data_IF_244244696942
#
_entry.id   IF_244244696942
#
_cell.length_a   1.000
_cell.length_b   1.000
_cell.length_c   1.000
_cell.angle_alpha   90.00
_cell.angle_beta   90.00
_cell.angle_gamma   90.00
#
_symmetry.space_group_name_H-M   'P 1'
#
loop_
_entity.id
_entity.type
_entity.pdbx_description
1 polymer ?
#
# COMPACT_ATOMS: atom_id res chain seq x y z
N UNK A 1 6.47 1.18 -26.68
CA UNK A 1 5.70 2.57 -26.17
C UNK A 1 4.68 1.87 -24.66
N UNK A 2 3.59 1.16 -24.84
CA UNK A 2 3.10 0.42 -23.97
C UNK A 2 3.76 0.05 -22.55
N UNK A 3 4.81 -0.72 -22.66
CA UNK A 3 5.33 -1.50 -21.34
C UNK A 3 6.16 -0.65 -20.95
N UNK A 4 6.57 0.50 -21.62
CA UNK A 4 7.26 1.72 -20.69
C UNK A 4 6.08 2.19 -19.64
N UNK A 5 4.88 2.67 -20.34
CA UNK A 5 3.95 3.35 -19.84
C UNK A 5 3.38 2.56 -18.39
N UNK A 6 3.24 1.17 -18.67
CA UNK A 6 2.83 0.22 -17.45
C UNK A 6 3.83 0.50 -16.24
N UNK A 7 5.05 0.26 -16.67
CA UNK A 7 6.53 0.85 -15.43
C UNK A 7 5.94 1.80 -15.37
N UNK A 8 5.94 2.83 -15.82
CA UNK A 8 5.63 4.08 -14.87
C UNK A 8 5.02 4.20 -14.06
N UNK A 9 3.45 3.72 -14.69
CA UNK A 9 2.61 3.78 -13.73
C UNK A 9 2.78 2.90 -12.35
N UNK A 10 3.09 2.00 -12.72
CA UNK A 10 3.66 0.88 -11.59
C UNK A 10 4.22 2.07 -10.30
N UNK A 11 5.47 2.50 -11.06
CA UNK A 11 6.54 2.97 -10.29
C UNK A 11 6.14 4.36 -10.03
N UNK A 12 5.08 4.84 -10.02
CA UNK A 12 4.48 6.06 -9.70
C UNK A 12 3.25 5.52 -8.44
N UNK A 13 2.91 5.04 -8.85
CA UNK A 13 2.14 4.26 -7.20
C UNK A 13 2.49 3.78 -6.70
N UNK A 14 3.73 3.11 -6.51
CA UNK A 14 4.08 2.30 -5.78
C UNK A 14 4.85 3.66 -4.63
N UNK A 15 5.61 4.50 -5.20
CA UNK A 15 6.46 5.51 -4.65
C UNK A 15 4.83 6.92 -4.08
N UNK A 16 3.82 6.79 -4.56
CA UNK A 16 2.95 7.20 -4.01
C UNK A 16 2.38 6.75 -2.90
N UNK A 17 1.98 5.40 -2.93
CA UNK A 17 1.94 4.49 -1.44
C UNK A 17 3.01 4.34 -0.58
N UNK A 18 4.48 4.84 -1.00
CA UNK A 18 4.90 4.96 -0.05
C UNK A 18 5.32 6.08 1.23
N UNK A 19 5.04 7.14 -0.52
CA UNK A 19 5.05 8.24 0.59
C UNK A 19 3.89 8.73 1.68
N UNK A 20 2.31 8.36 1.21
CA UNK A 20 1.50 8.03 1.71
C UNK A 20 1.63 6.92 3.24
N UNK A 21 2.19 6.03 2.99
CA UNK A 21 3.21 5.08 4.38
C UNK A 21 3.76 5.58 5.19
N UNK A 22 5.11 6.48 5.09
CA UNK A 22 5.91 7.08 5.60
C UNK A 22 4.70 8.57 6.51
N UNK A 23 4.21 9.29 5.68
CA UNK A 23 3.50 10.66 5.64
C UNK A 23 2.34 9.87 7.44
N UNK A 24 1.71 8.90 7.23
CA UNK A 24 0.51 7.95 7.90
C UNK A 24 1.77 7.45 9.27
N UNK A 25 3.10 7.07 9.14
CA UNK A 25 4.03 6.44 10.35
C UNK A 25 4.82 8.01 11.18
N UNK A 26 4.48 8.90 10.48
CA UNK A 26 4.90 10.03 11.04
C UNK A 26 3.79 10.76 11.93
N UNK A 27 2.55 10.23 11.43
CA UNK A 27 1.47 11.05 11.82
C UNK A 27 1.25 9.97 13.71
N UNK A 28 0.92 9.30 13.46
CA UNK A 28 0.96 8.31 14.54
C UNK A 28 1.71 8.62 15.75
N UNK A 29 3.47 8.54 15.53
CA UNK A 29 3.91 9.36 16.13
C UNK A 29 4.30 10.39 16.94
N UNK A 30 3.05 11.15 16.30
CA UNK A 30 3.31 12.59 16.63
C UNK A 30 2.25 12.87 17.00
N UNK A 31 1.28 12.01 17.48
CA UNK A 31 -0.20 12.27 18.20
C UNK A 31 -0.36 11.20 19.57
N UNK A 32 0.71 10.22 19.48
CA UNK A 32 0.70 9.24 20.72
C UNK A 32 1.30 10.16 21.94
N UNK A 33 1.93 11.16 21.99
CA UNK A 33 2.78 12.50 23.20
C UNK A 33 2.06 12.45 24.25
N UNK A 34 2.02 12.09 25.28
CA UNK A 34 1.01 12.15 26.26
C UNK A 34 1.17 13.54 26.35
N UNK A 35 0.27 14.24 26.60
CA UNK A 35 0.23 15.51 26.58
C UNK A 35 -0.90 16.26 28.31
N UNK A 36 -0.18 16.61 29.13
CA UNK A 36 -0.12 16.90 30.80
C UNK A 36 -0.77 17.93 30.88
N UNK A 37 -2.00 17.54 32.04
CA UNK A 37 -2.91 18.62 32.25
C UNK A 37 -4.64 18.33 33.05
N UNK A 38 -4.74 19.22 33.92
CA UNK A 38 -5.98 19.32 34.17
C UNK A 38 -7.41 20.28 33.57
N UNK A 39 -8.74 20.50 33.91
CA UNK A 39 -9.97 20.84 33.01
C UNK A 39 -10.03 19.93 31.99
N UNK A 40 -8.99 19.41 31.71
CA UNK A 40 -8.65 18.42 30.80
C UNK A 40 -9.28 17.36 30.45
N UNK A 41 -9.91 16.56 31.15
CA UNK A 41 -10.83 15.62 31.02
C UNK A 41 -12.08 15.67 30.24
N UNK A 42 -12.89 16.90 30.71
CA UNK A 42 -14.17 16.75 29.59
C UNK A 42 -13.86 17.11 28.51
N UNK A 43 -12.53 18.25 28.17
CA UNK A 43 -11.94 18.03 27.01
C UNK A 43 -11.72 16.83 26.34
N UNK A 44 -11.44 15.94 26.93
CA UNK A 44 -10.37 14.99 26.55
C UNK A 44 -11.38 13.91 26.33
N UNK A 45 -12.57 13.69 27.25
CA UNK A 45 -13.80 12.38 26.61
C UNK A 45 -14.27 12.95 25.07
N UNK A 46 -14.19 13.96 24.82
CA UNK A 46 -14.86 14.77 23.32
C UNK A 46 -13.79 14.27 22.23
N UNK A 47 -12.36 15.02 22.88
CA UNK A 47 -11.31 14.92 22.42
C UNK A 47 -11.08 13.20 21.54
N UNK A 48 -10.75 12.95 23.09
CA UNK A 48 -10.61 11.13 22.61
C UNK A 48 -11.58 10.40 21.99
N UNK A 49 -12.74 10.93 21.87
CA UNK A 49 -13.89 10.12 20.80
C UNK A 49 -13.41 10.95 19.70
N UNK A 50 -12.72 12.33 19.30
CA UNK A 50 -13.05 12.85 18.23
C UNK A 50 -11.29 12.22 17.57
N UNK A 51 -10.07 12.13 18.15
CA UNK A 51 -8.91 11.44 17.63
C UNK A 51 -9.15 10.16 17.90
N UNK A 52 -10.23 9.40 18.94
CA UNK A 52 -10.51 7.97 18.25
C UNK A 52 -10.61 7.65 17.04
N UNK A 53 -12.50 8.71 16.67
CA UNK A 53 -12.42 8.55 15.05
C UNK A 53 -11.48 8.86 14.15
N UNK A 54 -10.81 9.71 14.42
CA UNK A 54 -9.51 10.49 13.21
C UNK A 54 -8.49 9.20 13.43
N UNK A 55 -8.08 8.23 14.52
CA UNK A 55 -7.08 7.61 14.64
C UNK A 55 -7.59 6.61 13.74
N UNK A 56 -9.00 5.83 14.18
CA UNK A 56 -9.91 5.18 13.73
C UNK A 56 -9.64 5.11 11.98
N UNK A 57 -10.10 6.55 11.50
CA UNK A 57 -10.05 6.80 10.39
C UNK A 57 -8.89 6.71 9.31
N UNK A 58 -7.84 6.86 10.39
CA UNK A 58 -6.57 6.94 10.13
C UNK A 58 -5.79 5.86 9.75
N UNK A 59 -6.37 4.50 10.36
CA UNK A 59 -6.05 3.11 11.03
C UNK A 59 -6.84 2.91 9.37
N UNK A 60 -7.76 2.94 9.16
CA UNK A 60 -8.65 2.60 8.04
C UNK A 60 -7.26 3.08 6.75
N UNK A 61 -7.58 4.14 6.62
CA UNK A 61 -6.90 4.96 5.34
C UNK A 61 -5.09 3.84 5.65
N UNK A 62 -4.94 3.81 6.77
CA UNK A 62 -3.28 2.87 6.83
C UNK A 62 -3.35 1.36 5.94
N UNK A 63 -4.57 1.12 6.34
CA UNK A 63 -4.89 -0.22 6.10
C UNK A 63 -5.48 -1.04 4.88
N UNK A 64 -5.76 0.72 3.69
CA UNK A 64 -6.38 0.75 2.59
C UNK A 64 -4.62 0.91 1.80
N UNK A 65 -3.69 1.47 2.38
CA UNK A 65 -2.47 2.09 1.27
C UNK A 65 -2.20 0.81 0.89
N UNK A 66 -2.34 -0.64 1.07
CA UNK A 66 -1.44 -2.30 0.61
C UNK A 66 -2.18 -1.91 -0.85
N UNK A 67 -3.19 -1.53 -1.04
CA UNK A 67 -4.15 -2.06 -2.55
C UNK A 67 -3.59 -1.56 -3.61
N UNK A 68 -2.95 -0.12 -3.41
CA UNK A 68 -2.32 0.98 -4.52
C UNK A 68 -0.76 -0.11 -5.02
N UNK A 69 0.10 -0.41 -3.67
CA UNK A 69 0.69 -1.31 -3.80
C UNK A 69 0.60 -2.37 -4.72
N UNK A 70 0.35 -3.33 -3.93
CA UNK A 70 -0.35 -4.53 -5.16
C UNK A 70 -0.41 -4.50 -6.55
N UNK A 71 -1.65 -3.16 -6.80
CA UNK A 71 -2.06 -3.54 -7.99
C UNK A 71 -0.80 -2.90 -9.03
N UNK A 72 0.42 -1.80 -8.47
CA UNK A 72 1.78 -1.73 -8.72
C UNK A 72 2.57 -2.58 -9.24
N UNK A 73 2.67 -3.65 -8.29
CA UNK A 73 3.21 -5.11 -8.68
C UNK A 73 2.41 -5.50 -9.67
N UNK A 74 1.05 -5.88 -9.75
CA UNK A 74 0.73 -6.49 -10.87
C UNK A 74 1.13 -5.89 -12.36
N UNK A 75 0.86 -5.25 -12.07
CA UNK A 75 0.96 -4.06 -13.55
C UNK A 75 2.21 -3.96 -13.82
N UNK A 76 3.41 -4.33 -13.02
CA UNK A 76 4.70 -4.30 -12.98
C UNK A 76 5.28 -5.68 -13.42
N UNK A 77 4.85 -6.83 -13.01
CA UNK A 77 5.11 -8.46 -13.54
C UNK A 77 4.34 -8.74 -14.64
N UNK A 78 3.13 -7.46 -15.45
CA UNK A 78 2.55 -7.36 -16.46
C UNK A 78 3.21 -7.28 -17.37
N UNK A 79 4.07 -6.02 -17.53
CA UNK A 79 4.71 -5.55 -18.12
C UNK A 79 6.10 -6.12 -18.45
N UNK A 80 6.53 -6.55 -17.50
CA UNK A 80 7.81 -7.93 -17.48
C UNK A 80 7.20 -8.84 -18.18
N UNK A 81 6.11 -9.60 -18.30
CA UNK A 81 6.05 -10.75 -19.38
C UNK A 81 5.62 -10.38 -20.83
N UNK A 82 4.97 -9.04 -21.23
CA UNK A 82 5.21 -8.61 -21.86
C UNK A 82 6.54 -8.22 -22.93
N UNK A 83 7.59 -7.60 -21.78
CA UNK A 83 8.44 -7.26 -22.60
C UNK A 83 9.81 -8.50 -22.64
N UNK A 84 9.22 -9.42 -21.94
CA UNK A 84 10.41 -10.87 -21.93
C UNK A 84 9.82 -11.59 -23.09
N UNK A 85 8.11 -11.65 -23.09
CA UNK A 85 8.36 -12.34 -24.57
C UNK A 85 8.12 -12.18 -25.81
N UNK A 86 9.07 -11.31 -26.85
CA UNK A 86 9.63 -11.13 -27.86
C UNK A 86 11.32 -11.51 -27.29
N UNK A 87 11.50 -11.20 -26.43
CA UNK A 87 13.33 -11.50 -26.14
C UNK A 87 13.56 -12.82 -25.98
N UNK A 88 12.94 -13.54 -25.00
CA UNK A 88 13.22 -14.83 -24.53
C UNK A 88 11.96 -15.87 -24.43
N UNK A 89 10.77 -16.42 -24.88
CA UNK A 89 10.07 -16.72 -24.39
C UNK A 89 9.77 -17.30 -23.19
N UNK A 90 10.92 -18.45 -23.28
CA UNK A 90 10.94 -19.56 -22.02
C UNK A 90 11.13 -18.95 -20.66
N UNK A 91 11.94 -17.89 -20.65
CA UNK A 91 12.44 -16.95 -19.49
C UNK A 91 10.64 -16.12 -19.44
N UNK A 92 10.06 -15.63 -20.61
CA UNK A 92 9.10 -14.67 -19.99
C UNK A 92 7.73 -16.21 -19.30
N UNK A 93 7.65 -17.39 -19.32
CA UNK A 93 6.70 -18.12 -19.56
C UNK A 93 6.98 -18.66 -17.73
N UNK A 94 8.38 -18.67 -17.43
CA UNK A 94 8.52 -19.22 -16.04
C UNK A 94 8.47 -18.03 -15.38
N UNK A 95 8.73 -17.04 -15.74
CA UNK A 95 8.36 -15.39 -14.90
C UNK A 95 6.83 -15.42 -14.83
N UNK A 96 5.98 -15.60 -15.55
CA UNK A 96 4.77 -15.54 -15.70
C UNK A 96 4.18 -16.85 -14.69
N UNK A 97 4.51 -17.59 -14.84
CA UNK A 97 4.19 -18.85 -14.24
C UNK A 97 4.65 -18.60 -12.37
N UNK A 98 5.83 -18.24 -12.48
CA UNK A 98 6.18 -17.41 -10.69
C UNK A 98 5.75 -16.52 -10.52
N UNK A 99 5.25 -15.62 -11.42
CA UNK A 99 4.14 -14.26 -10.79
C UNK A 99 2.65 -14.95 -10.61
N UNK A 100 2.40 -16.00 -11.10
CA UNK A 100 0.75 -16.08 -10.88
C UNK A 100 0.76 -17.19 -9.57
N UNK A 101 1.73 -18.09 -9.32
CA UNK A 101 1.76 -18.71 -8.06
C UNK A 101 1.79 -17.87 -6.78
N UNK A 102 2.71 -16.39 -6.98
CA UNK A 102 2.98 -16.01 -6.21
C UNK A 102 1.65 -15.17 -5.55
N UNK A 103 0.95 -14.39 -6.87
CA UNK A 103 0.02 -13.63 -6.87
C UNK A 103 -1.38 -14.71 -6.41
N UNK A 104 -1.60 -16.06 -6.69
CA UNK A 104 -2.77 -16.56 -6.42
C UNK A 104 -2.64 -16.85 -4.89
N UNK A 105 -1.39 -17.36 -3.99
CA UNK A 105 -1.21 -17.51 -2.78
C UNK A 105 -0.88 -15.96 -2.32
N UNK A 106 -0.84 -14.72 -2.18
CA UNK A 106 -0.63 -13.64 -1.79
C UNK A 106 -2.84 -13.16 -2.27
N UNK A 107 -3.42 -13.74 -3.43
CA UNK A 107 -4.76 -13.71 -2.74
C UNK A 107 -5.19 -14.15 -2.06
N UNK A 108 -5.14 -15.64 -2.07
CA UNK A 108 -5.27 -16.59 -1.05
C UNK A 108 -5.29 -15.86 0.60
N UNK A 109 -3.86 -15.57 1.04
CA UNK A 109 -3.91 -14.67 1.61
C UNK A 109 -4.06 -13.82 2.42
N UNK A 110 -5.23 -13.01 1.40
CA UNK A 110 -5.85 -11.79 1.85
C UNK A 110 -7.40 -12.25 1.80
N UNK A 111 -7.99 -13.35 1.38
CA UNK A 111 -9.11 -13.88 1.67
C UNK A 111 -9.35 -14.88 3.04
N UNK A 112 -8.13 -15.39 3.49
CA UNK A 112 -8.24 -16.41 4.33
C UNK A 112 -8.27 -15.42 6.07
#
# INVERSE_FOLDING_TARGET
VWVNGLWFVSLTLSLSTAIFAVLAKQWTRQYILPITGSSRERCFIRQFRYDGLEKWYFTAIIGLLPIPLHLSLIIFLVGLVIFLAPLHTAIAIAVGILSSILLGLYLATIFL
#
